data_IF_078049296583
#
_entry.id   IF_078049296583
#
_cell.length_a   1.000
_cell.length_b   1.000
_cell.length_c   1.000
_cell.angle_alpha   90.00
_cell.angle_beta   90.00
_cell.angle_gamma   90.00
#
_symmetry.space_group_name_H-M   'P 1'
#
loop_
_entity.id
_entity.type
_entity.pdbx_description
1 polymer ?
#
# COMPACT_ATOMS: atom_id res chain seq x y z
N UNK A 1 1.05 -0.33 -46.20
CA UNK A 1 1.71 -0.44 -44.85
C UNK A 1 1.20 -0.49 -43.87
N UNK A 2 0.65 -1.19 -43.22
CA UNK A 2 -0.51 -0.84 -41.35
C UNK A 2 0.90 -0.98 -40.60
N UNK A 3 1.44 0.33 -40.09
CA UNK A 3 2.44 0.27 -38.72
C UNK A 3 1.39 -0.40 -37.55
N UNK A 4 1.44 -1.54 -36.88
CA UNK A 4 0.93 -1.79 -35.74
C UNK A 4 2.05 -1.51 -34.70
N UNK A 5 1.09 -0.65 -34.31
CA UNK A 5 2.04 0.44 -32.45
C UNK A 5 1.90 -1.18 -31.47
N UNK A 6 3.15 -1.76 -31.32
CA UNK A 6 2.91 -2.68 -30.39
C UNK A 6 2.48 -1.59 -29.05
N UNK A 7 1.75 -2.24 -28.38
CA UNK A 7 1.07 -2.17 -26.78
C UNK A 7 2.52 -2.18 -26.31
N UNK A 8 3.01 -1.28 -25.33
CA UNK A 8 3.63 -1.37 -24.38
C UNK A 8 2.91 -2.21 -23.20
N UNK A 9 2.73 -3.68 -22.67
CA UNK A 9 1.91 -4.21 -21.66
C UNK A 9 3.10 -4.21 -20.79
N UNK A 10 2.54 -2.74 -19.79
CA UNK A 10 3.62 -2.23 -18.50
C UNK A 10 4.19 -4.07 -18.40
N UNK A 11 5.49 -3.46 -17.76
CA UNK A 11 5.96 -4.61 -17.22
C UNK A 11 5.21 -5.06 -16.28
N UNK A 12 4.94 -6.32 -16.07
CA UNK A 12 4.29 -7.19 -15.16
C UNK A 12 5.44 -7.64 -14.46
N UNK A 13 5.44 -7.55 -12.72
CA UNK A 13 6.20 -8.60 -11.95
C UNK A 13 7.00 -8.93 -12.12
N UNK A 14 8.27 -9.54 -12.21
CA UNK A 14 8.36 -10.62 -12.63
C UNK A 14 8.91 -11.38 -11.39
N UNK A 15 7.85 -12.39 -10.90
CA UNK A 15 8.18 -13.36 -9.49
C UNK A 15 7.90 -12.46 -8.16
N UNK A 16 8.60 -13.50 -7.48
CA UNK A 16 8.57 -12.66 -6.07
C UNK A 16 9.42 -11.33 -5.95
N UNK A 17 9.18 -10.38 -6.19
CA UNK A 17 10.19 -9.25 -5.55
C UNK A 17 10.14 -8.40 -4.83
N UNK A 18 11.32 -8.33 -3.66
CA UNK A 18 11.44 -7.85 -2.61
C UNK A 18 10.84 -5.99 -3.19
N UNK A 19 10.07 -5.31 -2.88
CA UNK A 19 9.69 -3.98 -3.03
C UNK A 19 11.34 -2.94 -2.09
N UNK A 20 11.36 -1.92 -2.98
CA UNK A 20 12.30 -1.47 -1.84
C UNK A 20 11.49 0.22 -2.00
N UNK A 21 11.94 1.16 -0.69
CA UNK A 21 11.54 2.53 -0.99
C UNK A 21 11.48 3.34 -2.19
N UNK A 22 10.60 4.22 -2.91
CA UNK A 22 10.33 5.06 -4.36
C UNK A 22 9.91 3.74 -5.28
N UNK A 23 9.61 2.43 -4.89
CA UNK A 23 8.92 1.76 -6.10
C UNK A 23 7.70 2.52 -5.99
N UNK A 24 7.06 2.41 -7.23
CA UNK A 24 5.61 2.72 -7.43
C UNK A 24 5.05 1.73 -7.85
N UNK A 25 3.66 1.59 -7.65
CA UNK A 25 2.62 0.46 -8.02
C UNK A 25 0.87 1.00 -8.38
N UNK A 26 0.60 -0.12 -9.37
CA UNK A 26 -0.67 0.53 -9.55
C UNK A 26 -1.72 -0.79 -9.05
N UNK A 27 -2.18 -0.59 -8.38
CA UNK A 27 -3.20 -1.84 -7.90
C UNK A 27 -5.08 -1.96 -8.17
N UNK A 28 -5.20 -3.06 -8.57
CA UNK A 28 -6.29 -2.99 -9.18
C UNK A 28 -7.29 -3.29 -7.73
N UNK A 29 -8.01 -2.18 -8.03
CA UNK A 29 -9.48 -2.07 -7.02
C UNK A 29 -10.66 -2.66 -7.00
N UNK A 30 -10.86 -3.73 -8.73
CA UNK A 30 -12.07 -4.25 -9.10
C UNK A 30 -12.62 -3.12 -9.90
N UNK A 31 -13.86 -3.69 -10.28
CA UNK A 31 -14.37 -2.18 -11.31
C UNK A 31 -13.42 -1.72 -12.44
N UNK A 32 -12.20 -2.49 -13.31
CA UNK A 32 -11.64 -1.34 -13.92
C UNK A 32 -10.90 -0.30 -13.30
N UNK A 33 -10.82 -0.23 -11.71
CA UNK A 33 -10.54 1.16 -11.49
C UNK A 33 -8.89 0.72 -10.45
N UNK A 34 -8.22 1.53 -10.99
CA UNK A 34 -6.87 1.64 -10.37
C UNK A 34 -6.48 2.52 -9.20
N UNK A 35 -6.19 2.29 -8.21
CA UNK A 35 -5.06 2.53 -6.89
C UNK A 35 -3.40 2.98 -7.41
N UNK A 36 -2.99 3.56 -6.64
CA UNK A 36 -1.62 4.02 -6.70
C UNK A 36 -0.68 4.07 -5.49
N UNK A 37 0.14 3.13 -5.28
CA UNK A 37 1.25 3.76 -4.19
C UNK A 37 2.58 3.46 -4.65
N UNK A 38 3.37 4.69 -3.38
CA UNK A 38 4.74 4.65 -3.34
C UNK A 38 5.27 3.74 -2.34
N UNK A 39 6.01 3.09 -2.64
CA UNK A 39 7.12 2.53 -0.90
C UNK A 39 7.54 3.00 -0.71
N UNK A 40 7.71 2.64 0.54
CA UNK A 40 8.57 3.95 2.22
C UNK A 40 8.93 2.83 2.57
N UNK A 41 9.75 3.21 3.96
CA UNK A 41 10.74 2.07 4.56
C UNK A 41 9.39 1.69 5.57
N UNK A 42 9.93 0.53 6.23
CA UNK A 42 9.15 -0.17 7.38
C UNK A 42 7.80 -0.89 6.90
N UNK A 43 8.18 -1.41 5.63
CA UNK A 43 7.06 -2.30 4.87
C UNK A 43 5.54 -1.50 4.35
N UNK A 44 5.86 -0.30 4.29
CA UNK A 44 4.79 0.47 4.35
C UNK A 44 4.87 1.15 3.04
N UNK A 45 3.33 1.61 2.49
CA UNK A 45 2.96 1.87 1.51
C UNK A 45 1.98 3.45 1.98
N UNK A 46 2.73 4.66 0.87
CA UNK A 46 2.08 5.68 0.72
C UNK A 46 0.77 5.21 0.08
N UNK A 47 -0.32 5.91 0.27
CA UNK A 47 -1.52 5.46 -0.65
C UNK A 47 -1.56 7.20 -1.64
N UNK A 48 -1.44 7.42 -2.62
CA UNK A 48 -1.50 8.16 -3.53
C UNK A 48 -2.81 8.78 -3.78
N UNK A 49 -3.34 10.30 -3.33
CA UNK A 49 -4.58 10.95 -3.83
C UNK A 49 -4.69 10.98 -4.98
N UNK A 50 -5.31 9.75 -5.84
CA UNK A 50 -5.46 9.50 -7.19
C UNK A 50 -6.21 8.09 -7.24
N UNK A 51 -7.11 7.93 -8.61
CA UNK A 51 -7.81 6.91 -9.07
C UNK A 51 -7.46 6.88 -10.13
N UNK A 52 -7.65 5.97 -11.27
CA UNK A 52 -8.04 5.86 -12.36
C UNK A 52 -9.12 4.76 -12.80
N UNK A 53 -9.90 5.27 -13.67
CA UNK A 53 -11.23 4.25 -14.52
C UNK A 53 -10.62 3.75 -15.83
N UNK A 54 -10.96 2.47 -15.92
CA UNK A 54 -10.90 1.79 -17.32
C UNK A 54 -8.87 1.99 -17.45
N UNK A 55 -8.68 2.99 -18.20
CA UNK A 55 -7.20 2.88 -18.04
C UNK A 55 -6.15 2.68 -16.85
N UNK A 56 -5.12 2.17 -17.14
CA UNK A 56 -4.35 2.23 -15.94
C UNK A 56 -3.07 3.86 -15.99
N UNK A 57 -2.79 4.73 -15.16
CA UNK A 57 -2.02 5.38 -15.48
C UNK A 57 -0.27 5.13 -15.44
N UNK A 58 0.53 5.88 -16.23
CA UNK A 58 1.66 5.35 -16.25
C UNK A 58 2.49 6.32 -15.18
N UNK A 59 3.35 5.88 -14.29
CA UNK A 59 4.61 6.32 -13.86
C UNK A 59 4.19 7.96 -13.99
N UNK A 60 4.42 8.74 -15.00
CA UNK A 60 4.34 10.23 -15.38
C UNK A 60 3.13 10.90 -14.76
N UNK A 61 1.95 10.18 -15.02
CA UNK A 61 0.77 10.52 -14.46
C UNK A 61 0.49 10.54 -13.11
N UNK A 62 1.01 10.08 -12.53
CA UNK A 62 1.23 9.88 -10.62
C UNK A 62 1.76 9.87 -9.90
N UNK A 63 3.03 10.55 -11.28
CA UNK A 63 4.20 11.41 -9.91
C UNK A 63 3.83 12.99 -9.25
N UNK A 64 4.20 13.32 -8.36
CA UNK A 64 3.62 14.68 -7.64
C UNK A 64 1.85 14.74 -7.71
N UNK A 65 1.59 13.43 -6.96
CA UNK A 65 -0.12 13.36 -6.25
C UNK A 65 0.43 13.41 -5.04
N UNK A 66 -0.40 14.07 -4.29
CA UNK A 66 -0.21 14.09 -2.45
C UNK A 66 -0.48 12.61 -2.15
N UNK A 67 0.18 12.43 -0.88
CA UNK A 67 -0.50 11.28 -0.04
C UNK A 67 -1.56 11.47 0.95
N UNK A 68 -2.42 10.08 0.12
CA UNK A 68 -3.85 10.03 1.06
C UNK A 68 -3.86 9.70 2.62
N UNK A 69 -3.08 8.62 2.26
CA UNK A 69 -2.51 7.65 4.06
C UNK A 69 -1.48 6.73 3.55
N UNK A 70 -1.63 6.11 4.89
CA UNK A 70 -0.56 5.12 5.00
C UNK A 70 -1.14 3.63 5.14
N UNK A 71 -0.63 2.67 4.80
CA UNK A 71 -0.71 1.40 4.81
C UNK A 71 0.01 0.88 5.07
N UNK A 72 0.36 -0.80 6.22
CA UNK A 72 1.23 -1.16 6.50
C UNK A 72 0.97 -2.86 5.25
N UNK A 73 1.88 -3.44 4.87
CA UNK A 73 1.66 -4.35 3.94
C UNK A 73 3.23 -5.60 4.30
N UNK A 74 2.23 -6.81 4.33
CA UNK A 74 3.28 -8.03 4.33
C UNK A 74 4.43 -8.70 3.26
N UNK A 75 5.35 -8.78 3.73
CA UNK A 75 6.54 -8.91 2.68
C UNK A 75 6.85 -11.01 2.54
N UNK A 76 7.30 -11.33 1.80
CA UNK A 76 7.69 -11.07 -0.02
C UNK A 76 6.03 -10.69 -0.08
N UNK A 77 6.17 -10.20 -1.09
CA UNK A 77 5.23 -9.46 -2.20
C UNK A 77 4.93 -10.11 -3.17
N UNK A 78 4.04 -11.29 -3.47
CA UNK A 78 3.73 -11.63 -4.37
C UNK A 78 2.60 -12.04 -5.16
N UNK A 79 1.90 -10.40 -5.86
CA UNK A 79 0.65 -10.47 -6.31
C UNK A 79 0.89 -10.21 -7.76
N UNK A 80 0.06 -11.18 -8.37
CA UNK A 80 1.23 -11.06 -9.86
C UNK A 80 -0.07 -10.39 -10.40
N UNK A 81 -1.05 -9.72 -9.77
CA UNK A 81 -2.09 -8.51 -10.39
C UNK A 81 -1.75 -7.06 -10.07
N UNK A 82 -0.88 -6.58 -9.26
CA UNK A 82 -0.01 -5.52 -9.22
C UNK A 82 0.55 -5.16 -10.11
N UNK A 83 1.09 -4.48 -10.54
CA UNK A 83 1.69 -3.62 -11.50
C UNK A 83 2.64 -2.79 -11.26
N UNK A 84 3.99 -2.93 -11.64
CA UNK A 84 5.30 -2.10 -11.20
C UNK A 84 5.38 -0.91 -12.52
N UNK A 85 5.05 0.24 -11.97
CA UNK A 85 4.86 1.72 -12.73
C UNK A 85 6.43 2.26 -13.22
N UNK A 86 7.41 1.65 -11.61
CA UNK A 86 8.45 2.38 -11.88
C UNK A 86 9.18 2.91 -10.44
N UNK A 87 9.88 4.00 -10.78
CA UNK A 87 10.92 4.65 -9.31
C UNK A 87 10.39 6.09 -9.42
N UNK A 88 10.14 6.59 -7.84
CA UNK A 88 10.02 7.86 -7.50
C UNK A 88 10.90 8.26 -6.77
N UNK A 89 11.81 8.77 -6.81
CA UNK A 89 13.00 9.19 -5.50
C UNK A 89 12.36 10.09 -4.93
N UNK A 90 12.40 9.87 -3.94
CA UNK A 90 12.28 10.93 -2.29
C UNK A 90 13.30 11.82 -2.34
N UNK A 91 13.00 13.10 -2.61
CA UNK A 91 13.66 14.30 -2.44
C UNK A 91 14.61 14.56 -0.76
N UNK A 92 14.15 14.15 0.02
CA UNK A 92 15.00 14.14 1.39
C UNK A 92 14.71 12.31 2.48
N UNK A 93 16.00 12.65 2.98
CA UNK A 93 15.60 11.25 3.80
C UNK A 93 14.70 10.89 4.69
N UNK A 94 14.15 12.09 5.22
CA UNK A 94 12.26 12.15 5.63
C UNK A 94 11.10 11.63 5.01
N UNK A 95 11.26 11.97 4.12
CA UNK A 95 10.35 11.09 2.54
C UNK A 95 10.18 9.53 3.08
N UNK A 96 11.40 9.28 2.99
CA UNK A 96 11.64 7.84 2.82
C UNK A 96 10.99 6.76 4.00
N UNK A 97 10.17 7.71 5.16
CA UNK A 97 9.90 6.96 6.43
C UNK A 97 7.98 7.69 6.54
N UNK A 98 7.34 6.43 6.91
CA UNK A 98 5.48 6.50 6.85
C UNK A 98 6.13 7.87 8.41
N UNK A 99 5.26 8.60 8.95
CA UNK A 99 4.87 9.35 9.85
C UNK A 99 4.73 8.70 11.06
N UNK A 100 4.90 9.39 12.04
CA UNK A 100 4.79 8.73 13.15
C UNK A 100 3.54 8.13 13.54
N UNK A 101 3.60 6.51 13.90
CA UNK A 101 1.87 6.13 14.30
C UNK A 101 1.92 5.46 15.17
N UNK A 102 1.03 4.73 15.93
CA UNK A 102 0.90 3.92 16.94
C UNK A 102 0.05 2.68 16.68
N UNK A 103 0.36 1.88 17.60
CA UNK A 103 0.23 -0.15 17.93
C UNK A 103 -0.42 0.02 18.89
N UNK A 104 -1.77 -0.75 19.08
CA UNK A 104 -2.25 -1.24 20.38
C UNK A 104 -1.98 -2.37 20.33
N UNK A 105 -1.11 -2.81 21.61
CA UNK A 105 -0.93 -3.87 21.77
C UNK A 105 -1.97 -5.26 21.81
N UNK A 106 -2.17 -6.18 21.15
CA UNK A 106 -3.09 -7.26 20.87
C UNK A 106 -3.54 -7.89 22.49
N UNK A 107 -2.59 -8.49 23.14
CA UNK A 107 -2.59 -8.88 24.81
C UNK A 107 -3.81 -7.80 25.56
N UNK A 108 -3.29 -6.75 25.48
CA UNK A 108 -3.88 -5.64 26.46
C UNK A 108 -4.02 -4.47 25.66
N UNK A 109 -5.10 -4.27 25.44
CA UNK A 109 -5.11 -3.13 24.49
C UNK A 109 -5.50 -1.58 25.74
N UNK A 110 -4.98 -1.48 26.83
CA UNK A 110 -4.45 -0.94 27.48
C UNK A 110 -2.86 0.00 27.29
N UNK A 111 -2.28 -0.84 26.66
CA UNK A 111 -0.87 -0.13 25.92
C UNK A 111 -0.83 -0.20 25.02
N UNK A 112 -0.46 0.96 24.08
CA UNK A 112 -0.30 1.81 23.12
C UNK A 112 1.13 2.38 22.87
N UNK A 113 1.46 2.19 22.23
CA UNK A 113 3.27 2.12 21.77
C UNK A 113 3.35 3.06 20.51
N UNK A 114 4.11 4.00 20.48
CA UNK A 114 4.28 4.93 19.28
C UNK A 114 5.11 4.70 18.93
N UNK A 115 5.24 4.29 17.31
CA UNK A 115 5.97 3.52 16.60
C UNK A 115 6.78 4.79 15.43
N UNK A 116 7.84 5.22 15.42
CA UNK A 116 8.26 5.85 14.48
C UNK A 116 10.17 5.46 14.20
N UNK A 117 10.76 5.20 12.74
CA UNK A 117 11.26 4.78 12.18
C UNK A 117 12.23 3.75 12.44
N UNK A 118 11.62 2.54 12.67
CA UNK A 118 11.82 1.24 13.70
C UNK A 118 12.28 1.70 14.82
N UNK A 119 11.78 2.89 15.88
CA UNK A 119 11.85 2.68 17.25
C UNK A 119 10.43 2.61 18.11
N UNK A 120 10.36 2.30 19.07
CA UNK A 120 8.87 1.95 19.62
C UNK A 120 9.18 2.46 21.22
N UNK A 121 8.11 3.56 21.39
CA UNK A 121 8.09 4.05 22.65
C UNK A 121 6.77 4.06 23.52
N UNK A 122 6.34 3.13 24.08
CA UNK A 122 5.15 3.29 25.23
C UNK A 122 4.62 4.86 25.52
N UNK A 123 3.08 4.76 25.14
CA UNK A 123 2.80 6.29 25.50
C UNK A 123 1.87 6.08 26.94
N UNK A 124 2.63 7.26 27.66
CA UNK A 124 2.66 7.39 28.95
C UNK A 124 0.74 7.40 28.84
N UNK A 125 -0.02 8.09 28.10
CA UNK A 125 -1.07 8.20 28.11
C UNK A 125 -1.67 9.10 26.90
N UNK A 126 -2.86 9.02 26.52
CA UNK A 126 -3.86 9.26 24.89
C UNK A 126 -3.66 10.63 24.53
N UNK A 127 -2.95 11.22 25.31
CA UNK A 127 -2.81 12.55 24.72
C UNK A 127 -1.65 12.73 24.21
N UNK A 128 -0.14 12.28 24.03
CA UNK A 128 0.34 11.59 23.49
C UNK A 128 0.20 10.78 21.81
N UNK A 129 -0.69 10.29 21.59
CA UNK A 129 -1.61 9.90 20.28
C UNK A 129 -2.03 10.64 19.63
N UNK A 130 -2.81 12.32 20.24
CA UNK A 130 -3.62 12.62 19.41
C UNK A 130 -3.00 13.05 18.32
N UNK A 131 -3.20 13.28 17.02
CA UNK A 131 -2.63 13.15 15.66
C UNK A 131 -1.71 12.24 15.13
N UNK A 132 -1.82 11.27 15.79
CA UNK A 132 -1.19 9.95 15.60
C UNK A 132 -2.25 8.64 14.71
N UNK A 133 -1.97 8.58 13.31
CA UNK A 133 -3.04 7.11 12.76
C UNK A 133 -2.53 6.17 13.90
N UNK A 134 -3.60 5.34 14.09
CA UNK A 134 -3.29 3.66 14.37
C UNK A 134 -2.83 3.02 12.94
N UNK A 135 -2.04 2.06 13.49
CA UNK A 135 -0.89 0.82 12.79
C UNK A 135 -2.10 0.08 12.89
N UNK A 136 -3.23 -0.78 11.66
CA UNK A 136 -3.30 -1.99 11.63
C UNK A 136 -3.15 -2.76 11.76
N UNK A 137 -1.30 -3.07 11.75
CA UNK A 137 -0.11 -4.16 11.43
C UNK A 137 -0.25 -4.11 10.00
N UNK A 138 0.46 -4.88 9.79
CA UNK A 138 0.71 -5.71 8.50
C UNK A 138 -0.75 -6.18 7.72
N UNK A 139 -0.73 -5.60 6.40
CA UNK A 139 -2.12 -5.84 5.94
C UNK A 139 -1.91 -7.02 4.72
N UNK A 140 -2.49 -8.23 4.87
CA UNK A 140 -2.49 -9.26 3.54
C UNK A 140 -2.94 -8.31 2.27
N UNK A 141 -2.58 -8.26 1.04
CA UNK A 141 -3.08 -8.19 -0.52
C UNK A 141 -4.50 -7.54 -0.12
N UNK A 142 -5.89 -8.69 0.20
CA UNK A 142 -7.00 -8.63 -0.16
C UNK A 142 -7.32 -7.41 0.60
N UNK A 143 -7.28 -6.95 2.23
CA UNK A 143 -7.48 -6.26 3.06
C UNK A 143 -6.72 -4.95 2.31
N UNK A 144 -5.62 -4.99 2.33
CA UNK A 144 -4.15 -3.81 1.69
C UNK A 144 -5.76 -2.87 0.69
N UNK A 145 -6.12 -3.91 -0.50
CA UNK A 145 -7.15 -3.10 -1.53
C UNK A 145 -8.44 -2.16 -0.70
N UNK A 146 -9.05 -3.23 0.18
CA UNK A 146 -10.14 -2.62 0.98
C UNK A 146 -9.86 -1.28 1.78
N UNK A 147 -8.78 -1.38 1.99
CA UNK A 147 -8.45 -0.17 3.19
C UNK A 147 -7.98 0.86 1.62
N UNK A 148 -6.99 0.70 0.90
CA UNK A 148 -7.23 1.69 -0.24
C UNK A 148 -8.57 1.83 -0.76
N UNK A 149 -9.54 1.35 -1.00
CA UNK A 149 -10.83 1.39 -1.44
C UNK A 149 -11.36 2.72 -0.48
N UNK A 150 -11.39 2.28 0.43
CA UNK A 150 -12.04 2.97 1.74
C UNK A 150 -11.53 4.05 1.75
N UNK A 151 -10.15 4.52 1.79
CA UNK A 151 -9.41 5.62 1.46
C UNK A 151 -9.90 6.48 0.53
N UNK A 152 -10.16 6.27 -0.43
CA UNK A 152 -11.03 6.39 -1.74
C UNK A 152 -12.58 6.69 -1.36
N UNK A 153 -12.87 6.48 -0.82
CA UNK A 153 -14.31 6.35 -0.40
C UNK A 153 -15.03 5.56 -1.80
N UNK A 154 -14.41 4.65 -1.97
CA UNK A 154 -15.18 3.50 -2.79
C UNK A 154 -15.65 2.77 -2.26
N UNK A 155 -17.43 1.94 -2.20
CA UNK A 155 -17.78 1.20 -1.85
C UNK A 155 -17.28 0.32 -1.64
N UNK A 156 -17.48 -0.55 0.14
CA UNK A 156 -16.66 -1.75 -0.22
C UNK A 156 -17.65 -2.78 -0.72
N UNK A 157 -17.45 -2.87 -1.93
CA UNK A 157 -17.87 -4.35 -2.38
C UNK A 157 -17.42 -5.25 -1.60
N UNK A 158 -18.44 -6.27 -1.40
CA UNK A 158 -17.65 -7.67 -0.63
C UNK A 158 -16.97 -8.15 -1.91
N UNK A 159 -15.38 -7.91 -1.48
CA UNK A 159 -14.51 -8.68 -1.85
C UNK A 159 -15.47 -9.78 -1.99
N UNK A 160 -15.24 -10.95 -3.26
CA UNK A 160 -15.40 -12.11 -3.38
C UNK A 160 -14.21 -12.61 -2.91
N UNK A 161 -13.94 -12.76 -1.19
CA UNK A 161 -12.77 -13.46 -0.85
C UNK A 161 -13.09 -15.06 -1.89
N UNK A 162 -11.81 -15.17 -2.15
CA UNK A 162 -11.76 -16.42 -3.11
C UNK A 162 -11.59 -16.87 -2.02
N UNK A 163 -12.11 -17.68 -1.19
CA UNK A 163 -12.03 -18.94 -0.68
C UNK A 163 -10.41 -19.11 -0.66
N UNK A 164 -9.18 -18.90 0.57
CA UNK A 164 -7.84 -19.79 0.53
C UNK A 164 -8.81 -21.23 0.46
N UNK A 165 -8.53 -22.06 -0.55
CA UNK A 165 -8.78 -23.19 0.50
C UNK A 165 -7.91 -23.31 1.54
N UNK A 166 -8.13 -24.15 2.37
CA UNK A 166 -7.23 -24.54 3.60
C UNK A 166 -6.33 -25.59 3.25
N UNK A 167 -5.05 -25.32 3.58
CA UNK A 167 -3.72 -26.26 3.03
C UNK A 167 -4.23 -27.46 3.81
N UNK A 168 -4.83 -28.26 3.08
CA UNK A 168 -4.97 -29.82 3.51
C UNK A 168 -3.80 -30.60 2.99
N UNK A 169 -2.77 -30.72 4.45
CA UNK A 169 -1.77 -31.47 4.98
C UNK A 169 -2.02 -33.26 4.90
N UNK A 170 -1.78 -33.33 3.53
CA UNK A 170 -1.54 -34.89 3.37
C UNK A 170 -0.12 -35.20 4.33
#
# INVERSE_FOLDING_TARGET
>A
MKSQGKKEIGKELPGPRKLRPSDVLAIPLGEETWGYVRTLRDATFSVLDVISEGKRFELKEVKGKKTKGYASYCQPWDNPTWVYLGKWPFETEEEHWPPPNYIVDILNPKIKKIYHKGQMKRAIDDSELVGLEQNEGLLFPGRLVMKIRTMHGLKAERAKIEEFAPFTSN
#
